data_IF_663455881216
#
_entry.id   IF_663455881216
#
_cell.length_a   1.000
_cell.length_b   1.000
_cell.length_c   1.000
_cell.angle_alpha   90.00
_cell.angle_beta   90.00
_cell.angle_gamma   90.00
#
_symmetry.space_group_name_H-M   'P 1'
#
loop_
_entity.id
_entity.type
_entity.pdbx_description
1 polymer ?
#
# COMPACT_ATOMS: atom_id res chain seq x y z
N UNK A 1 -23.12 5.52 -30.01
CA UNK A 1 -21.65 4.70 -30.42
C UNK A 1 -22.32 3.88 -29.20
N UNK A 2 -22.52 2.70 -29.55
CA UNK A 2 -22.46 1.72 -28.10
C UNK A 2 -21.23 0.87 -27.89
N UNK A 3 -20.32 1.17 -26.67
CA UNK A 3 -19.41 0.60 -26.49
C UNK A 3 -19.55 -0.76 -25.67
N UNK A 4 -19.40 -1.67 -26.38
CA UNK A 4 -19.07 -2.94 -25.92
C UNK A 4 -18.06 -3.51 -24.39
N UNK A 5 -19.02 -3.17 -23.58
CA UNK A 5 -18.40 -3.90 -22.42
C UNK A 5 -18.42 -4.94 -21.53
N UNK A 6 -17.96 -6.10 -22.60
CA UNK A 6 -17.75 -7.60 -22.12
C UNK A 6 -17.16 -8.52 -21.00
N UNK A 7 -16.15 -8.08 -21.43
CA UNK A 7 -14.63 -8.39 -20.88
C UNK A 7 -14.04 -8.14 -19.91
N UNK A 8 -14.07 -6.56 -19.59
CA UNK A 8 -13.36 -6.13 -18.36
C UNK A 8 -14.01 -5.95 -17.09
N UNK A 9 -15.22 -6.18 -16.73
CA UNK A 9 -15.99 -6.11 -15.90
C UNK A 9 -15.54 -7.07 -14.75
N UNK A 10 -15.05 -8.35 -15.36
CA UNK A 10 -15.45 -9.07 -14.50
C UNK A 10 -13.94 -9.06 -13.61
N UNK A 11 -13.02 -8.73 -13.41
CA UNK A 11 -11.76 -8.14 -12.74
C UNK A 11 -12.15 -7.20 -12.01
N UNK A 12 -12.38 -6.04 -12.11
CA UNK A 12 -13.31 -5.15 -11.54
C UNK A 12 -14.04 -5.39 -10.43
N UNK A 13 -14.91 -6.02 -11.08
CA UNK A 13 -16.13 -7.03 -10.17
C UNK A 13 -15.88 -7.71 -8.72
N UNK A 14 -14.25 -8.53 -9.05
CA UNK A 14 -13.99 -9.30 -7.98
C UNK A 14 -13.16 -8.42 -7.09
N UNK A 15 -12.47 -7.18 -7.28
CA UNK A 15 -12.26 -6.57 -6.41
C UNK A 15 -13.15 -5.40 -5.91
N UNK A 16 -14.17 -4.82 -6.82
CA UNK A 16 -15.85 -4.46 -5.65
C UNK A 16 -16.50 -5.64 -4.40
N UNK A 17 -16.73 -6.53 -5.45
CA UNK A 17 -16.87 -8.10 -4.14
C UNK A 17 -16.22 -7.91 -2.87
N UNK A 18 -15.19 -7.85 -3.27
CA UNK A 18 -13.90 -7.66 -2.15
C UNK A 18 -13.98 -6.83 -0.87
N UNK A 19 -14.58 -5.47 -1.57
CA UNK A 19 -15.09 -3.94 -0.56
C UNK A 19 -16.32 -4.06 -0.58
N UNK A 20 -17.34 -4.88 -1.22
CA UNK A 20 -18.57 -4.41 -0.67
C UNK A 20 -18.96 -5.29 0.58
N UNK A 21 -18.35 -6.65 0.42
CA UNK A 21 -18.65 -7.54 1.59
C UNK A 21 -17.92 -7.09 3.23
N UNK A 22 -17.18 -6.08 2.91
CA UNK A 22 -16.33 -5.90 4.10
C UNK A 22 -17.73 -5.27 5.25
N UNK A 23 -17.72 -5.67 6.07
CA UNK A 23 -18.33 -4.70 7.69
C UNK A 23 -17.25 -3.50 7.66
N UNK A 24 -17.95 -2.64 7.95
CA UNK A 24 -17.06 -1.00 7.96
C UNK A 24 -17.06 -1.20 9.65
N UNK A 25 -15.47 -2.17 9.75
CA UNK A 25 -14.84 -1.94 10.89
C UNK A 25 -13.93 -1.02 11.39
N UNK A 26 -13.79 0.20 11.15
CA UNK A 26 -12.69 1.78 11.31
C UNK A 26 -13.42 2.13 12.60
N UNK A 27 -13.82 1.92 13.79
CA UNK A 27 -14.05 3.02 14.96
C UNK A 27 -13.86 2.45 16.15
N UNK A 28 -13.52 1.26 16.73
CA UNK A 28 -12.74 0.59 17.41
C UNK A 28 -11.59 0.25 18.02
N UNK A 29 -10.38 -0.09 17.10
CA UNK A 29 -9.34 -0.61 17.40
C UNK A 29 -8.17 0.48 17.35
N UNK A 30 -8.35 1.65 17.34
CA UNK A 30 -7.29 2.69 17.27
C UNK A 30 -7.32 2.99 18.60
N UNK A 31 -8.01 2.89 19.72
CA UNK A 31 -8.06 2.66 21.26
C UNK A 31 -7.42 2.26 21.71
N UNK A 32 -7.52 1.07 21.78
CA UNK A 32 -6.81 -0.32 22.70
C UNK A 32 -5.02 -0.66 22.19
N UNK A 33 -5.08 -0.03 20.92
CA UNK A 33 -3.45 -0.01 20.33
C UNK A 33 -2.81 0.62 20.98
N UNK A 34 -3.22 1.87 21.67
CA UNK A 34 -2.33 3.13 22.75
C UNK A 34 -2.06 2.30 23.67
N UNK A 35 -2.71 1.84 24.54
CA UNK A 35 -2.62 1.73 25.95
C UNK A 35 -1.69 0.16 25.76
N UNK A 36 -1.92 -0.76 24.65
CA UNK A 36 -0.49 -1.39 24.67
C UNK A 36 0.53 -0.96 24.44
N UNK A 37 1.12 -0.05 23.15
CA UNK A 37 2.31 0.34 23.15
C UNK A 37 2.67 1.09 23.73
N UNK A 38 1.77 1.75 24.94
CA UNK A 38 2.41 2.59 26.10
C UNK A 38 3.25 1.52 26.89
N UNK A 39 2.30 0.68 27.27
CA UNK A 39 2.65 -0.29 28.42
C UNK A 39 3.68 -0.75 27.76
N UNK A 40 4.07 -1.22 26.70
CA UNK A 40 5.38 -2.44 25.97
C UNK A 40 6.19 -1.18 25.86
N UNK A 41 6.43 0.19 25.88
CA UNK A 41 7.50 0.69 25.98
C UNK A 41 7.87 1.25 27.46
N UNK A 42 7.07 1.56 28.58
CA UNK A 42 6.82 1.25 29.77
C UNK A 42 7.60 0.04 30.44
N UNK A 43 7.31 -1.15 29.67
CA UNK A 43 8.06 -2.89 30.37
C UNK A 43 10.09 -2.44 29.85
N UNK A 44 9.90 -2.07 28.75
CA UNK A 44 11.16 -2.11 28.19
C UNK A 44 12.22 -0.95 28.65
N UNK A 45 11.34 0.06 28.92
CA UNK A 45 12.26 1.62 29.11
C UNK A 45 12.32 2.38 30.63
N UNK A 46 11.10 1.56 31.27
CA UNK A 46 10.93 2.52 32.97
C UNK A 46 12.32 1.49 33.52
N UNK A 47 13.24 1.84 33.43
CA UNK A 47 13.92 1.41 34.41
C UNK A 47 13.84 0.81 36.14
N UNK A 48 13.09 2.20 36.55
CA UNK A 48 13.15 2.37 37.70
C UNK A 48 11.65 1.57 38.72
N UNK A 49 11.14 1.11 37.52
CA UNK A 49 9.89 0.95 37.54
C UNK A 49 8.89 2.05 38.11
N UNK A 50 8.39 3.34 37.81
CA UNK A 50 8.11 4.25 38.93
C UNK A 50 6.20 4.89 37.98
N UNK A 51 6.62 3.56 36.42
CA UNK A 51 5.14 4.39 35.98
C UNK A 51 5.40 5.47 35.32
N UNK A 52 6.61 6.31 35.25
CA UNK A 52 6.89 7.38 34.41
C UNK A 52 8.34 6.84 33.62
N UNK A 53 8.29 7.78 32.26
CA UNK A 53 9.41 7.73 31.50
C UNK A 53 9.88 8.89 32.34
N UNK A 54 11.78 9.35 32.66
CA UNK A 54 12.57 10.12 33.03
C UNK A 54 12.96 10.88 31.61
N UNK A 55 13.78 11.69 32.02
CA UNK A 55 14.51 12.52 30.39
C UNK A 55 15.58 10.99 30.05
N UNK A 56 16.32 10.38 30.64
CA UNK A 56 17.33 9.53 30.58
C UNK A 56 16.48 8.08 29.40
N UNK A 57 15.61 7.98 30.28
CA UNK A 57 14.55 6.76 29.72
C UNK A 57 14.35 7.25 28.51
N UNK A 58 13.74 8.51 28.36
CA UNK A 58 13.11 9.02 26.95
C UNK A 58 14.16 9.23 26.09
N UNK A 59 15.44 9.62 26.02
CA UNK A 59 16.97 9.72 25.48
C UNK A 59 16.90 8.30 25.36
N UNK A 60 16.67 7.36 25.58
CA UNK A 60 17.23 5.65 25.45
C UNK A 60 16.48 5.40 24.69
N UNK A 61 15.38 5.56 24.53
CA UNK A 61 14.10 5.50 23.51
C UNK A 61 14.09 6.28 22.22
N UNK A 62 14.44 7.46 22.30
CA UNK A 62 15.64 7.97 21.45
C UNK A 62 16.16 7.30 20.76
N UNK A 63 16.73 7.04 21.72
CA UNK A 63 18.57 6.64 20.66
C UNK A 63 18.40 4.97 20.03
N UNK A 64 17.11 4.62 20.85
CA UNK A 64 17.17 3.03 20.41
C UNK A 64 16.48 3.04 18.66
N UNK A 65 15.49 4.17 18.87
CA UNK A 65 15.04 4.31 17.31
C UNK A 65 16.03 5.30 16.15
N UNK A 66 17.14 5.77 16.93
CA UNK A 66 17.99 6.57 15.94
C UNK A 66 18.88 5.57 15.51
N UNK A 67 19.35 4.66 16.23
CA UNK A 67 20.21 3.60 15.70
C UNK A 67 19.60 2.63 14.74
N UNK A 68 18.56 2.34 14.98
CA UNK A 68 18.13 1.70 13.69
C UNK A 68 17.36 2.46 12.54
N UNK A 69 17.77 3.77 11.88
CA UNK A 69 17.97 4.52 11.18
C UNK A 69 19.43 4.78 10.80
N UNK A 70 20.62 4.55 11.49
CA UNK A 70 22.05 4.57 11.44
C UNK A 70 22.90 3.71 10.67
N UNK A 71 22.04 2.32 10.60
CA UNK A 71 22.52 1.57 9.97
C UNK A 71 22.38 1.62 8.02
N UNK A 72 23.14 2.75 8.00
CA UNK A 72 23.13 3.11 6.22
C UNK A 72 23.92 1.38 5.33
N UNK A 73 23.50 0.49 5.91
CA UNK A 73 23.79 -0.81 4.99
C UNK A 73 22.46 -0.64 3.85
N UNK A 74 22.54 -0.86 2.55
CA UNK A 74 21.86 -0.89 1.62
C UNK A 74 20.60 -1.81 2.28
N UNK A 75 18.99 -0.99 2.89
CA UNK A 75 18.60 -2.46 2.91
C UNK A 75 17.46 -2.11 2.06
N UNK A 76 17.83 -2.50 0.75
CA UNK A 76 17.25 -2.85 -0.23
C UNK A 76 17.20 -4.49 -0.60
N UNK A 77 17.89 -5.09 0.61
CA UNK A 77 18.45 -6.61 0.52
C UNK A 77 16.95 -7.18 1.67
N UNK A 78 16.44 -6.68 2.31
CA UNK A 78 15.59 -7.11 3.34
C UNK A 78 14.23 -6.83 3.04
N UNK A 79 13.58 -6.21 2.14
CA UNK A 79 12.55 -6.29 2.08
C UNK A 79 11.06 -7.62 2.02
N UNK A 80 10.32 -7.10 2.68
CA UNK A 80 9.26 -8.68 2.79
C UNK A 80 8.41 -8.75 1.54
N UNK A 81 8.90 -9.72 0.75
CA UNK A 81 8.21 -9.47 -0.70
C UNK A 81 7.79 -11.16 -1.01
N UNK A 82 7.48 -11.82 0.06
CA UNK A 82 6.40 -13.10 -0.05
C UNK A 82 5.09 -12.92 -1.14
N UNK A 83 5.35 -13.72 -1.65
CA UNK A 83 3.98 -14.31 -2.84
C UNK A 83 3.19 -14.99 -2.13
N UNK A 84 1.79 -14.98 -2.04
CA UNK A 84 1.03 -15.68 -1.47
C UNK A 84 0.17 -16.45 -2.58
N UNK A 85 -0.14 -18.03 -2.57
CA UNK A 85 -1.11 -18.37 -3.36
C UNK A 85 -2.02 -19.05 -3.16
N UNK A 86 -3.22 -19.11 -3.33
CA UNK A 86 -4.36 -20.12 -2.46
C UNK A 86 -3.77 -21.66 -2.21
N UNK A 87 -4.34 -22.17 -1.21
CA UNK A 87 -3.77 -23.64 -0.93
C UNK A 87 -4.30 -24.55 -1.96
N UNK A 88 -4.91 -24.41 -2.71
CA UNK A 88 -5.74 -25.27 -4.18
C UNK A 88 -4.80 -24.96 -5.45
N UNK A 89 -3.91 -24.38 -5.40
CA UNK A 89 -3.17 -23.58 -6.61
C UNK A 89 -3.20 -24.84 -7.55
N UNK A 90 -3.18 -24.21 -8.69
CA UNK A 90 -3.73 -25.50 -10.34
C UNK A 90 -2.69 -24.44 -11.15
N UNK A 91 -1.32 -24.86 -11.29
CA UNK A 91 -0.14 -24.66 -12.56
C UNK A 91 -1.21 -24.17 -13.88
N UNK A 92 -2.25 -25.23 -14.23
CA UNK A 92 -3.19 -25.11 -15.72
C UNK A 92 -3.89 -23.86 -15.61
N UNK A 93 -4.35 -23.13 -14.12
CA UNK A 93 -5.43 -22.02 -14.07
C UNK A 93 -4.50 -20.88 -14.03
N UNK A 94 -5.38 -19.62 -15.01
CA UNK A 94 -4.99 -18.76 -14.83
C UNK A 94 -5.49 -17.66 -13.59
N UNK A 95 -4.77 -16.84 -13.08
CA UNK A 95 -4.78 -16.58 -11.34
C UNK A 95 -4.76 -14.89 -12.14
N UNK A 96 -6.17 -14.33 -11.62
CA UNK A 96 -5.46 -12.67 -11.07
C UNK A 96 -4.44 -12.15 -9.85
N UNK A 97 -3.81 -11.39 -10.18
CA UNK A 97 -2.70 -10.83 -9.23
C UNK A 97 -3.13 -9.55 -8.51
N UNK A 98 -2.71 -9.90 -7.32
CA UNK A 98 -2.69 -8.21 -6.51
C UNK A 98 -1.45 -7.77 -5.58
N UNK A 99 -1.12 -6.70 -6.05
CA UNK A 99 -0.44 -6.08 -5.07
C UNK A 99 -0.69 -5.16 -3.95
N UNK A 100 -0.61 -5.23 -3.17
CA UNK A 100 -1.15 -4.19 -2.08
C UNK A 100 0.04 -3.45 -1.28
N UNK A 101 -0.48 -2.16 -1.19
CA UNK A 101 0.54 -1.22 -0.50
C UNK A 101 0.20 -0.79 0.69
N UNK A 102 1.13 -0.56 1.66
CA UNK A 102 0.87 0.00 2.84
C UNK A 102 0.94 1.44 3.08
N UNK A 103 -0.07 2.24 3.90
CA UNK A 103 0.47 3.21 4.08
C UNK A 103 1.84 3.74 4.84
N UNK A 104 2.40 5.45 4.84
CA UNK A 104 3.16 5.64 5.56
C UNK A 104 3.34 5.13 7.24
N UNK A 105 4.64 4.98 7.20
CA UNK A 105 4.76 4.52 8.54
C UNK A 105 4.37 2.47 8.81
N UNK A 106 3.49 2.62 8.01
CA UNK A 106 3.02 1.31 7.23
C UNK A 106 4.29 -0.06 7.12
N UNK A 107 3.88 -1.29 7.08
CA UNK A 107 4.46 -2.51 6.27
C UNK A 107 3.09 -3.67 6.12
N UNK A 108 3.77 -4.01 5.34
CA UNK A 108 3.27 -5.24 4.25
C UNK A 108 2.20 -6.33 4.94
N UNK A 109 2.15 -6.66 6.23
CA UNK A 109 1.39 -7.15 7.65
C UNK A 109 0.11 -6.37 8.11
N UNK A 110 0.99 -5.11 7.85
CA UNK A 110 -0.49 -3.54 8.74
C UNK A 110 -1.06 -3.61 7.45
N UNK A 111 -0.70 -3.73 6.14
CA UNK A 111 -2.07 -3.69 5.60
C UNK A 111 -2.91 -4.53 4.71
N UNK A 112 -1.83 -5.97 5.03
CA UNK A 112 -3.58 -7.23 5.36
C UNK A 112 -4.22 -7.05 6.24
N UNK A 113 -4.07 -6.29 7.44
CA UNK A 113 -5.24 -6.18 8.88
C UNK A 113 -6.06 -5.34 8.34
N UNK A 114 -5.48 -4.47 7.40
CA UNK A 114 -6.35 -2.95 6.86
C UNK A 114 -7.13 -3.77 5.71
N UNK A 115 -6.57 -4.45 4.72
CA UNK A 115 -7.40 -5.18 3.76
C UNK A 115 -7.20 -6.92 3.58
N UNK A 116 -7.89 -7.58 4.38
CA UNK A 116 -7.84 -8.75 4.61
C UNK A 116 -7.33 -9.86 3.51
N UNK A 117 -6.58 -9.93 2.52
CA UNK A 117 -6.33 -9.89 1.23
C UNK A 117 -6.09 -11.86 1.45
N UNK A 118 -5.23 -12.08 3.10
CA UNK A 118 -4.74 -13.82 3.18
C UNK A 118 -6.48 -14.46 3.04
N UNK A 119 -7.38 -14.12 3.99
CA UNK A 119 -8.54 -14.89 3.56
C UNK A 119 -9.70 -14.44 2.53
N UNK A 120 -9.34 -13.92 1.33
CA UNK A 120 -10.33 -13.44 0.14
C UNK A 120 -9.67 -14.32 -0.33
N UNK A 121 -8.13 -14.42 -0.84
CA UNK A 121 -7.77 -15.38 -2.00
C UNK A 121 -7.72 -16.57 -1.91
N UNK A 122 -8.39 -17.15 -0.59
CA UNK A 122 -8.80 -18.53 -1.21
C UNK A 122 -10.46 -18.66 -1.50
N UNK A 123 -11.30 -18.12 -0.84
CA UNK A 123 -12.65 -17.58 -1.96
C UNK A 123 -12.76 -17.21 -3.10
N UNK A 124 -12.12 -16.10 -3.72
CA UNK A 124 -11.81 -16.00 -5.10
C UNK A 124 -10.87 -16.31 -5.79
N UNK A 125 -9.65 -17.54 -5.67
CA UNK A 125 -8.53 -17.49 -6.12
C UNK A 125 -7.82 -16.76 -7.00
N UNK A 126 -7.23 -16.13 -6.06
CA UNK A 126 -6.38 -14.89 -6.67
C UNK A 126 -4.69 -14.75 -5.71
N UNK A 127 -3.75 -15.06 -6.23
CA UNK A 127 -2.29 -14.62 -6.02
C UNK A 127 -1.98 -12.98 -5.79
N UNK A 128 -1.39 -12.65 -4.15
CA UNK A 128 -1.45 -11.88 -4.17
C UNK A 128 0.04 -11.49 -3.08
N UNK A 129 0.82 -10.50 -2.97
CA UNK A 129 1.83 -9.39 -2.43
C UNK A 129 1.51 -8.68 -2.06
N UNK A 130 1.70 -8.64 -0.25
CA UNK A 130 1.81 -7.40 0.32
C UNK A 130 2.92 -6.49 0.73
N UNK A 131 3.93 -6.51 0.35
CA UNK A 131 5.41 -6.14 0.37
C UNK A 131 6.13 -5.25 1.59
N UNK A 132 7.30 -4.88 2.59
CA UNK A 132 7.16 -3.79 2.60
C UNK A 132 7.94 -2.56 1.56
N UNK A 133 7.66 -1.68 2.05
CA UNK A 133 8.67 -0.68 1.22
C UNK A 133 9.57 0.28 2.05
N UNK A 134 10.94 0.88 2.01
CA UNK A 134 12.29 0.98 2.70
C UNK A 134 11.78 2.17 3.90
N UNK A 135 12.05 2.08 4.64
CA UNK A 135 11.96 2.81 5.89
C UNK A 135 9.99 2.74 6.16
N UNK A 136 9.44 2.00 5.78
CA UNK A 136 8.10 1.88 6.15
C UNK A 136 7.32 3.21 5.54
N UNK A 137 7.45 3.74 4.35
CA UNK A 137 7.29 3.88 3.20
C UNK A 137 7.46 3.84 1.38
N UNK A 138 6.84 4.50 0.49
CA UNK A 138 6.68 4.53 -0.52
C UNK A 138 7.18 6.13 -1.63
N UNK A 139 8.21 5.73 -2.05
CA UNK A 139 8.78 6.90 -2.53
C UNK A 139 7.31 7.23 -4.25
N UNK A 140 6.69 7.80 -3.73
CA UNK A 140 5.29 7.40 -4.58
C UNK A 140 5.26 8.51 -5.53
N UNK A 141 4.29 10.01 -5.40
CA UNK A 141 4.44 11.08 -6.45
C UNK A 141 4.64 12.04 -6.41
N UNK A 142 5.00 12.97 -6.86
CA UNK A 142 5.54 14.49 -6.52
C UNK A 142 4.78 15.25 -5.64
N UNK A 143 3.31 14.76 -5.68
CA UNK A 143 2.14 15.09 -4.55
C UNK A 143 2.21 14.16 -3.26
N UNK A 144 3.21 13.13 -3.18
CA UNK A 144 3.63 12.99 -1.65
C UNK A 144 4.73 11.71 -1.80
N UNK A 145 5.50 12.15 -0.50
CA UNK A 145 6.41 11.28 -0.38
C UNK A 145 7.68 11.13 -1.27
N UNK A 146 8.24 12.18 -2.24
CA UNK A 146 9.29 12.20 -3.19
C UNK A 146 10.24 12.06 -2.31
N UNK A 147 11.42 11.45 -2.42
CA UNK A 147 12.82 10.54 -1.83
C UNK A 147 13.88 11.29 -2.58
N UNK A 148 13.61 12.32 -3.60
CA UNK A 148 14.43 12.75 -4.65
C UNK A 148 15.28 11.48 -5.29
N UNK A 149 14.84 10.75 -5.98
CA UNK A 149 15.50 9.27 -6.58
C UNK A 149 16.39 8.55 -5.60
N UNK A 150 16.49 8.88 -4.37
CA UNK A 150 17.07 7.54 -3.77
C UNK A 150 16.89 6.37 -3.46
N UNK A 151 15.20 6.12 -3.64
CA UNK A 151 14.58 4.87 -3.96
C UNK A 151 13.90 4.32 -5.09
N UNK A 152 13.93 3.89 -5.95
CA UNK A 152 13.33 3.30 -6.96
C UNK A 152 12.42 2.87 -6.69
N UNK A 153 10.96 2.71 -5.80
CA UNK A 153 10.16 2.28 -5.51
C UNK A 153 9.11 1.14 -7.04
N UNK A 154 9.19 2.22 -8.02
CA UNK A 154 8.16 1.85 -8.68
C UNK A 154 9.14 0.43 -9.93
N UNK A 155 10.18 0.69 -10.28
CA UNK A 155 10.94 -0.46 -10.33
C UNK A 155 11.35 -1.54 -9.79
N UNK A 156 11.13 -1.68 -8.06
CA UNK A 156 11.08 -2.57 -7.28
C UNK A 156 9.94 -3.20 -7.43
N UNK A 157 8.87 -2.63 -6.97
CA UNK A 157 7.27 -3.61 -7.19
C UNK A 157 6.88 -3.71 -8.93
N UNK A 158 7.38 -3.43 -10.07
CA UNK A 158 7.54 -3.77 -11.12
C UNK A 158 8.02 -5.13 -11.29
N UNK A 159 8.96 -5.07 -10.39
CA UNK A 159 10.24 -6.73 -10.35
C UNK A 159 9.36 -7.53 -9.76
N UNK A 160 8.37 -6.85 -8.49
CA UNK A 160 7.59 -8.10 -8.12
C UNK A 160 6.31 -8.66 -8.85
N UNK A 161 6.21 -7.97 -9.74
CA UNK A 161 4.94 -8.78 -11.05
C UNK A 161 5.52 -9.60 -11.78
N UNK A 162 6.75 -9.35 -12.36
CA UNK A 162 7.17 -9.91 -13.23
C UNK A 162 8.09 -11.40 -12.46
N UNK A 163 8.19 -11.21 -11.30
CA UNK A 163 8.64 -12.65 -10.56
C UNK A 163 7.27 -13.28 -9.91
N UNK A 164 6.48 -12.62 -9.80
CA UNK A 164 5.09 -13.46 -9.98
C UNK A 164 4.21 -14.36 -11.32
N UNK A 165 4.75 -13.81 -11.94
CA UNK A 165 4.34 -14.01 -13.64
C UNK A 165 4.88 -14.62 -14.00
N UNK A 166 6.39 -15.23 -13.38
CA UNK A 166 7.17 -15.82 -14.36
C UNK A 166 7.27 -17.33 -13.26
N UNK A 167 7.07 -16.90 -11.92
CA UNK A 167 6.78 -18.17 -11.12
C UNK A 167 5.14 -18.49 -10.83
N UNK A 168 4.39 -18.01 -11.32
CA UNK A 168 3.04 -18.25 -10.81
C UNK A 168 2.41 -18.30 -12.52
N UNK A 169 1.16 -18.90 -12.85
CA UNK A 169 0.39 -18.51 -13.99
C UNK A 169 -0.72 -17.71 -13.87
N UNK A 170 -0.05 -16.39 -13.92
CA UNK A 170 -0.81 -15.08 -13.70
C UNK A 170 -1.47 -14.98 -14.96
N UNK A 171 -3.23 -14.34 -14.80
CA UNK A 171 -2.99 -13.58 -15.81
C UNK A 171 -3.20 -12.30 -16.43
N UNK A 172 -1.80 -12.06 -17.56
CA UNK A 172 -1.44 -10.78 -17.49
C UNK A 172 -2.58 -9.88 -17.85
N UNK A 173 -4.27 -10.11 -17.91
CA UNK A 173 -5.22 -8.72 -18.28
C UNK A 173 -5.24 -8.74 -16.84
N UNK A 174 -5.35 -9.09 -15.61
CA UNK A 174 -5.75 -9.36 -14.14
C UNK A 174 -4.74 -9.07 -13.19
N UNK A 175 -3.47 -7.72 -13.74
CA UNK A 175 -2.93 -7.83 -11.97
C UNK A 175 -3.63 -6.48 -11.81
N UNK A 176 -3.74 -6.58 -10.54
CA UNK A 176 -4.34 -4.97 -9.72
C UNK A 176 -3.29 -4.76 -9.09
N UNK A 177 -3.42 -3.06 -8.33
CA UNK A 177 -2.67 -2.40 -7.08
C UNK A 177 -3.63 -1.70 -6.45
N UNK A 178 -3.76 -2.30 -5.25
CA UNK A 178 -4.58 -1.35 -4.18
C UNK A 178 -3.39 -0.69 -3.48
N UNK A 179 -3.58 0.14 -2.14
CA UNK A 179 -2.89 0.95 -1.04
C UNK A 179 -3.64 2.12 -0.51
N UNK A 180 -3.03 1.71 0.56
CA UNK A 180 -3.47 3.06 1.56
C UNK A 180 -3.05 3.94 1.81
N UNK A 181 -3.13 5.42 1.59
CA UNK A 181 -2.45 6.66 2.01
C UNK A 181 -1.46 6.87 0.81
N UNK A 182 -0.28 6.74 1.36
CA UNK A 182 1.29 6.72 0.52
C UNK A 182 1.20 5.79 -0.48
N UNK A 183 0.80 4.57 -0.19
CA UNK A 183 0.09 3.22 -0.79
C UNK A 183 -0.68 3.82 -1.86
N UNK A 184 -1.77 4.32 -1.91
CA UNK A 184 -2.42 5.17 -2.82
C UNK A 184 -1.79 5.76 -3.31
N UNK A 185 -1.04 6.61 -3.55
CA UNK A 185 0.05 7.29 -4.34
C UNK A 185 0.33 6.50 -5.19
N UNK A 186 0.97 5.49 -4.67
CA UNK A 186 1.96 4.67 -5.00
C UNK A 186 1.57 3.77 -6.20
N UNK A 187 -0.05 3.21 -5.77
CA UNK A 187 -0.91 2.68 -7.26
C UNK A 187 -1.16 3.79 -8.28
N UNK A 188 -1.36 5.15 -8.10
CA UNK A 188 -1.10 5.91 -9.11
C UNK A 188 0.06 6.11 -9.91
N UNK A 189 1.30 5.72 -9.01
CA UNK A 189 2.29 6.11 -10.04
C UNK A 189 3.12 4.96 -10.92
N UNK A 190 2.35 3.83 -10.02
CA UNK A 190 2.11 2.33 -10.86
C UNK A 190 1.58 2.18 -12.29
N UNK A 191 -0.02 2.82 -12.36
CA UNK A 191 -0.39 2.82 -12.92
C UNK A 191 0.15 3.58 -14.18
N UNK A 192 0.94 4.75 -13.96
CA UNK A 192 1.01 5.49 -14.75
C UNK A 192 2.67 4.68 -15.95
N UNK A 193 3.40 4.58 -14.46
CA UNK A 193 4.89 4.15 -15.05
C UNK A 193 4.89 2.83 -15.95
N UNK A 194 3.83 1.89 -15.19
CA UNK A 194 3.48 0.49 -15.85
C UNK A 194 2.55 -0.46 -16.11
N UNK A 195 1.46 1.09 -16.98
CA UNK A 195 0.12 1.06 -17.72
C UNK A 195 0.70 -0.42 -18.95
N UNK A 196 1.75 -1.07 -19.36
CA UNK A 196 1.79 -2.48 -19.45
C UNK A 196 1.63 -3.42 -19.07
N UNK A 197 1.41 -3.35 -17.39
CA UNK A 197 1.53 -4.52 -16.84
C UNK A 197 0.24 -4.42 -15.83
N UNK A 198 -0.02 -3.02 -15.53
CA UNK A 198 -1.25 -3.34 -14.40
C UNK A 198 -2.66 -2.49 -15.08
N UNK A 199 -3.38 -3.83 -14.57
CA UNK A 199 -4.99 -3.05 -15.42
C UNK A 199 -5.91 -2.61 -14.99
N UNK A 200 -5.73 -2.81 -13.43
CA UNK A 200 -6.41 -1.42 -12.89
C UNK A 200 -5.87 -1.48 -11.51
N UNK A 201 -6.48 -0.23 -10.69
CA UNK A 201 -5.92 0.41 -9.38
C UNK A 201 -7.05 0.50 -8.40
N UNK A 202 -7.06 0.25 -7.25
CA UNK A 202 -7.77 0.85 -6.04
C UNK A 202 -7.33 1.30 -5.26
N UNK A 203 -6.73 2.45 -5.16
CA UNK A 203 -6.25 3.72 -3.64
C UNK A 203 -7.18 4.19 -3.12
N UNK A 204 -6.77 3.67 -1.75
CA UNK A 204 -7.68 4.34 -0.42
C UNK A 204 -6.94 5.50 -0.09
N UNK A 205 -7.82 6.28 0.12
CA UNK A 205 -7.30 7.85 0.66
C UNK A 205 -5.84 8.28 0.00
N UNK A 206 -5.30 7.99 -1.26
CA UNK A 206 -4.01 8.34 -1.92
C UNK A 206 -4.51 8.82 -2.79
N UNK A 207 -3.91 9.81 -3.76
CA UNK A 207 -4.23 10.75 -5.09
C UNK A 207 -3.06 10.68 -6.21
N UNK A 208 -3.48 10.76 -7.12
CA UNK A 208 -2.10 11.20 -8.31
C UNK A 208 -1.11 11.74 -8.19
N UNK A 209 -1.15 12.31 -9.11
CA UNK A 209 0.64 13.38 -9.09
C UNK A 209 -0.60 14.49 -9.08
N UNK A 210 0.64 15.70 -9.00
CA UNK A 210 0.17 17.24 -8.82
C UNK A 210 0.46 17.43 -10.35
N UNK A 211 1.70 17.36 -10.70
CA UNK A 211 1.56 17.36 -11.70
C UNK A 211 1.94 16.38 -12.84
N UNK A 212 0.99 15.80 -13.84
CA UNK A 212 1.26 14.28 -14.39
C UNK A 212 2.84 14.88 -15.47
N UNK A 213 3.65 13.71 -15.63
CA UNK A 213 5.06 13.86 -15.96
C UNK A 213 4.24 13.43 -17.66
N UNK A 214 3.56 12.62 -17.76
CA UNK A 214 3.32 12.47 -19.41
C UNK A 214 1.84 11.24 -19.07
N UNK A 215 1.14 11.64 -20.41
CA UNK A 215 -0.30 10.53 -20.14
C UNK A 215 0.68 8.87 -20.19
N UNK A 216 0.03 8.06 -19.47
CA UNK A 216 0.16 6.74 -19.50
C UNK A 216 0.08 5.89 -20.85
N UNK A 217 0.56 4.93 -20.95
CA UNK A 217 0.92 4.36 -22.63
C UNK A 217 -0.55 3.56 -23.10
N UNK A 218 -0.92 3.21 -21.71
CA UNK A 218 -2.05 2.11 -22.18
C UNK A 218 -3.11 2.61 -21.13
N UNK A 219 -4.21 2.99 -21.21
CA UNK A 219 -5.35 3.12 -20.13
C UNK A 219 -5.45 2.28 -19.35
N UNK A 220 -5.46 2.83 -18.10
CA UNK A 220 -5.62 1.89 -16.67
C UNK A 220 -7.23 2.63 -15.66
N UNK A 221 -7.47 1.09 -15.64
CA UNK A 221 -9.16 1.75 -14.50
C UNK A 221 -8.57 1.75 -13.10
N UNK A 222 -9.70 3.16 -12.65
CA UNK A 222 -9.43 3.31 -11.58
C UNK A 222 -10.73 3.48 -10.71
N UNK A 223 -11.05 2.95 -9.37
CA UNK A 223 -11.62 2.82 -8.52
C UNK A 223 -10.82 3.57 -7.33
N UNK A 224 -11.33 4.67 -7.17
CA UNK A 224 -10.79 5.48 -5.93
C UNK A 224 -11.48 5.65 -4.93
N UNK A 225 -11.19 5.46 -3.51
CA UNK A 225 -12.17 5.08 -2.28
C UNK A 225 -11.20 6.29 -1.47
N UNK A 226 -11.99 7.28 -1.04
CA UNK A 226 -11.84 8.41 -0.49
C UNK A 226 -13.12 8.75 0.72
N UNK A 227 -12.68 9.31 1.71
CA UNK A 227 -13.33 9.84 2.67
C UNK A 227 -13.48 11.25 2.60
N UNK A 228 -14.91 11.35 2.26
CA UNK A 228 -15.01 13.13 2.18
C UNK A 228 -15.08 14.00 3.29
N UNK A 229 -14.47 13.18 4.72
CA UNK A 229 -14.13 14.05 5.70
C UNK A 229 -12.57 13.81 5.95
N UNK A 230 -11.91 13.12 5.59
CA UNK A 230 -10.75 12.81 5.37
C UNK A 230 -9.52 14.23 5.78
N UNK A 231 -8.68 14.44 7.14
CA UNK A 231 -8.41 15.28 7.48
C UNK A 231 -6.74 15.24 7.09
N UNK A 232 -6.30 14.42 6.63
CA UNK A 232 -5.12 14.02 6.22
C UNK A 232 -4.72 14.42 4.68
N UNK A 233 -5.38 13.64 4.11
CA UNK A 233 -5.26 14.19 2.63
C UNK A 233 -7.05 14.22 2.33
N UNK A 234 -7.19 15.61 2.40
CA UNK A 234 -8.39 16.19 2.13
C UNK A 234 -9.03 15.88 0.49
N UNK A 235 -10.44 15.80 0.50
CA UNK A 235 -10.98 14.72 -0.57
C UNK A 235 -10.86 16.22 -1.43
N UNK A 236 -11.30 17.61 -0.93
CA UNK A 236 -10.64 18.77 -1.68
C UNK A 236 -9.37 19.31 -2.13
N UNK A 237 -8.32 18.16 -1.99
CA UNK A 237 -7.05 18.80 -2.34
C UNK A 237 -6.38 19.65 -1.35
N UNK A 238 -4.87 19.96 -1.06
CA UNK A 238 -4.27 20.25 -0.50
C UNK A 238 -2.70 20.29 -0.97
N UNK A 239 -2.19 20.60 0.54
CA UNK A 239 -0.47 20.05 0.47
C UNK A 239 -0.70 19.17 1.92
N UNK A 240 0.62 18.64 1.52
CA UNK A 240 1.25 17.38 2.68
C UNK A 240 2.98 18.24 2.90
N UNK A 241 3.02 18.86 3.46
CA UNK A 241 4.23 19.42 3.86
C UNK A 241 4.78 20.21 2.58
N UNK A 242 5.49 20.05 1.86
CA UNK A 242 5.96 21.35 0.85
C UNK A 242 5.51 20.36 -0.47
N UNK A 243 4.57 19.59 -0.53
CA UNK A 243 4.21 18.75 -2.04
C UNK A 243 2.37 19.38 -1.86
N UNK A 244 1.83 19.58 -2.93
CA UNK A 244 0.69 19.69 -2.78
C UNK A 244 0.06 18.73 -3.55
N UNK A 245 -1.21 18.45 -3.94
CA UNK A 245 -2.35 17.29 -4.18
C UNK A 245 -3.32 18.01 -5.01
N UNK A 246 -3.82 16.82 -5.61
CA UNK A 246 -4.95 17.62 -6.61
C UNK A 246 -6.06 16.82 -5.41
N UNK A 247 -7.30 17.23 -5.82
CA UNK A 247 -8.62 17.14 -5.45
C UNK A 247 -9.07 15.39 -5.99
N UNK A 248 -9.62 14.67 -4.84
CA UNK A 248 -9.94 13.21 -5.25
C UNK A 248 -10.94 13.39 -6.23
N UNK A 249 -11.64 14.41 -6.78
CA UNK A 249 -12.19 14.72 -8.03
C UNK A 249 -11.28 14.87 -9.45
N UNK A 250 -10.03 15.40 -9.18
CA UNK A 250 -9.87 16.20 -10.15
C UNK A 250 -8.72 14.89 -10.95
N UNK A 251 -8.51 13.63 -9.98
CA UNK A 251 -7.70 12.79 -10.06
C UNK A 251 -7.42 11.43 -11.45
#
# INVERSE_FOLDING_TARGET
>A
MKFKLKNRIIGAAILVGIITSMPFYLTAEDEEEKPIRRERLMQRFDKNKDGKLDESEREAIRKSFSRSRRSGEDNSAKRVDKIHVPDDYDPKKKYPFILTLHGYTGNGRAQLRFLPLDRLAEKYDFIYCAPDGIDRSWNATDACCDRQGKVDDSKYLRSLILKAMKEYNIDRKRVYITGLSNGGFMSYRMAHDHSDLVTAIVPFAGVGFDKWPSNPKNPVSVLHIHGTKDRTIKWGGGGLRSARYPSAEDN
#
